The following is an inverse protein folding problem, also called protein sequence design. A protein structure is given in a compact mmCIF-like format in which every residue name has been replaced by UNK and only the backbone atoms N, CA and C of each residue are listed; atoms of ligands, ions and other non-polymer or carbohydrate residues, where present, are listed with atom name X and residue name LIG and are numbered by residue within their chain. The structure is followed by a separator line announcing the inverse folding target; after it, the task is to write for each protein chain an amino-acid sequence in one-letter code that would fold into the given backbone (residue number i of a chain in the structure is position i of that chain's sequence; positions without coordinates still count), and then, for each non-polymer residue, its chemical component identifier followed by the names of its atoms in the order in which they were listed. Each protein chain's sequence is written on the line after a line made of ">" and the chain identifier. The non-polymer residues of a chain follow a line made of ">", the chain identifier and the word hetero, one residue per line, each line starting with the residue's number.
data_IF_240855002995
#
_entry.id   IF_240855002995
#
_cell.length_a   1.000
_cell.length_b   1.000
_cell.length_c   1.000
_cell.angle_alpha   90.00
_cell.angle_beta   90.00
_cell.angle_gamma   90.00
#
_symmetry.space_group_name_H-M   'P 1'
#
loop_
_entity.id
_entity.type
_entity.pdbx_description
1 polymer ?
#
# COMPACT_ATOMS: atom_id res chain seq x y z
N UNK A 1 -5.01 2.18 -13.19
CA UNK A 1 -5.47 2.50 -11.66
C UNK A 1 -4.25 2.17 -11.09
N UNK A 2 -3.79 0.90 -10.51
CA UNK A 2 -3.04 0.16 -9.85
C UNK A 2 -1.64 1.01 -10.12
N UNK A 3 -1.31 0.67 -11.12
CA UNK A 3 0.14 0.90 -11.56
C UNK A 3 0.49 2.23 -11.56
N UNK A 4 -0.63 3.09 -11.82
CA UNK A 4 -0.36 4.69 -11.33
C UNK A 4 0.04 5.38 -9.90
N UNK A 5 -0.51 4.30 -8.53
CA UNK A 5 -0.93 4.18 -7.58
C UNK A 5 0.54 3.43 -6.94
N UNK A 6 1.19 2.42 -7.85
CA UNK A 6 2.63 1.70 -7.38
C UNK A 6 3.85 3.03 -7.83
N UNK A 7 3.38 3.76 -8.86
CA UNK A 7 4.44 4.18 -9.47
C UNK A 7 4.65 5.43 -8.82
N UNK A 8 3.56 6.39 -8.34
CA UNK A 8 3.71 7.09 -7.26
C UNK A 8 4.36 7.42 -6.27
N UNK A 9 3.97 6.19 -5.51
CA UNK A 9 4.58 5.46 -4.10
C UNK A 9 6.23 5.01 -4.19
N UNK A 10 6.54 4.76 -5.56
CA UNK A 10 7.97 4.50 -5.32
C UNK A 10 8.64 5.58 -5.45
N UNK A 11 8.26 6.56 -6.53
CA UNK A 11 8.61 7.81 -6.29
C UNK A 11 8.74 8.51 -5.21
N UNK A 12 7.48 9.00 -4.29
CA UNK A 12 7.17 9.22 -2.97
C UNK A 12 7.94 8.95 -2.05
N UNK A 13 7.91 8.04 -1.92
CA UNK A 13 9.27 6.92 -0.79
C UNK A 13 10.57 7.02 -1.30
N UNK A 14 11.09 7.33 -2.60
CA UNK A 14 12.33 7.59 -2.83
C UNK A 14 12.89 5.99 -3.09
N UNK A 15 12.13 4.81 -3.31
CA UNK A 15 12.53 3.66 -3.80
C UNK A 15 12.90 2.96 -5.09
N UNK A 16 13.71 2.06 -4.62
CA UNK A 16 14.76 1.89 -6.04
C UNK A 16 13.78 0.69 -6.87
N UNK A 17 13.96 1.00 -7.91
CA UNK A 17 12.99 0.82 -9.13
C UNK A 17 13.04 -1.15 -8.70
N UNK A 18 13.96 -1.62 -8.16
CA UNK A 18 13.80 -3.33 -7.98
C UNK A 18 12.85 -3.43 -7.41
N UNK A 19 12.59 -2.91 -6.39
CA UNK A 19 11.62 -3.08 -5.06
C UNK A 19 9.51 -2.35 -5.70
N UNK A 20 9.62 -2.70 -7.06
CA UNK A 20 8.42 -2.12 -8.26
C UNK A 20 7.31 -3.25 -7.65
N UNK A 21 7.98 -4.75 -7.71
CA UNK A 21 6.65 -5.71 -7.71
C UNK A 21 6.37 -5.37 -5.79
N UNK A 22 6.86 -4.95 -4.60
CA UNK A 22 6.69 -5.54 -3.89
C UNK A 22 5.41 -3.84 -3.17
N UNK A 23 6.03 -2.99 -4.09
CA UNK A 23 5.04 -1.70 -4.36
C UNK A 23 3.59 -1.68 -4.85
N UNK A 24 4.01 -2.82 -6.02
CA UNK A 24 2.57 -3.12 -6.42
C UNK A 24 1.83 -3.75 -5.70
N UNK A 25 1.72 -4.85 -5.08
CA UNK A 25 1.51 -5.43 -3.97
C UNK A 25 0.91 -4.64 -2.46
N UNK A 26 1.94 -4.00 -2.41
CA UNK A 26 1.31 -3.18 -0.95
C UNK A 26 0.15 -2.14 -2.17
N UNK A 27 0.30 -1.30 -2.96
CA UNK A 27 -0.81 -0.49 -4.03
C UNK A 27 -2.15 -1.09 -3.79
N UNK A 28 -2.10 -2.77 -4.23
CA UNK A 28 -3.22 -3.56 -4.18
C UNK A 28 -3.87 -3.85 -3.22
N UNK A 29 -2.95 -3.97 -1.81
CA UNK A 29 -3.42 -4.07 -0.65
C UNK A 29 -4.11 -2.88 -0.56
N UNK A 30 -3.78 -1.78 -0.04
CA UNK A 30 -4.16 -0.19 0.03
C UNK A 30 -5.34 0.00 -0.41
N UNK A 31 -4.97 -0.44 -2.23
CA UNK A 31 -6.39 -0.41 -2.61
C UNK A 31 -7.83 -1.25 -2.28
N UNK A 32 -7.87 -2.36 -1.78
CA UNK A 32 -8.65 -3.25 -1.25
C UNK A 32 -9.07 -2.36 -0.05
N UNK A 33 -8.42 -1.33 0.64
CA UNK A 33 -8.17 -1.36 1.80
C UNK A 33 -9.30 0.32 2.07
N UNK A 34 -8.87 0.84 0.60
CA UNK A 34 -9.70 1.92 0.45
C UNK A 34 -10.79 2.10 0.51
N UNK A 35 -11.96 3.21 1.12
CA UNK A 35 -13.46 2.88 0.68
C UNK A 35 -13.09 3.92 -0.59
N UNK A 36 -13.84 2.95 -1.59
CA UNK A 36 -14.66 3.56 -3.20
C UNK A 36 -15.81 4.08 -2.92
N UNK A 37 -16.66 4.74 -3.71
CA UNK A 37 -17.21 6.12 -3.62
C UNK A 37 -18.38 5.20 -4.60
N UNK A 38 -17.81 3.68 -5.73
CA UNK A 38 -18.43 3.04 -6.14
C UNK A 38 -18.98 1.63 -5.09
N UNK A 39 -18.69 1.94 -3.59
CA UNK A 39 -18.76 0.48 -2.89
C UNK A 39 -19.94 1.59 -1.51
N UNK A 40 -20.35 2.78 -2.12
CA UNK A 40 -21.40 3.76 -0.83
C UNK A 40 -20.72 4.03 0.06
N UNK A 41 -19.30 4.27 -0.17
CA UNK A 41 -18.12 4.59 0.94
C UNK A 41 -17.72 2.94 1.71
N UNK A 42 -18.30 1.90 1.25
CA UNK A 42 -17.60 0.37 1.56
C UNK A 42 -15.94 0.59 1.57
N UNK A 43 -15.28 -0.08 2.21
CA UNK A 43 -14.03 -0.65 1.85
C UNK A 43 -14.33 -2.09 0.88
N UNK A 44 -13.79 -2.77 -0.30
CA UNK A 44 -13.67 -3.89 -0.39
C UNK A 44 -13.51 -4.78 0.19
N UNK A 45 -12.38 -4.76 1.31
CA UNK A 45 -11.84 -5.99 2.04
C UNK A 45 -12.85 -5.86 3.17
N UNK A 46 -14.00 -5.21 3.89
CA UNK A 46 -15.51 -5.11 4.43
C UNK A 46 -16.56 -6.10 3.99
N UNK A 47 -16.48 -6.06 2.59
CA UNK A 47 -17.12 -6.46 2.03
C UNK A 47 -17.21 -8.00 1.86
N UNK A 48 -15.75 -8.22 1.71
CA UNK A 48 -15.44 -9.51 1.45
C UNK A 48 -15.72 -10.42 2.86
N UNK A 49 -14.61 -9.86 3.36
CA UNK A 49 -14.59 -10.27 5.57
C UNK A 49 -15.84 -9.84 6.21
N UNK A 50 -16.97 -9.45 5.88
CA UNK A 50 -18.11 -8.79 6.77
C UNK A 50 -17.16 -8.07 7.96
N UNK A 51 -15.82 -7.36 7.83
CA UNK A 51 -15.28 -7.05 9.59
C UNK A 51 -14.50 -6.07 8.72
N UNK A 52 -14.58 -4.87 9.78
CA UNK A 52 -13.79 -3.81 9.25
C UNK A 52 -12.30 -4.17 9.14
N UNK A 53 -11.83 -3.67 8.47
CA UNK A 53 -10.46 -3.88 8.40
C UNK A 53 -9.55 -3.13 9.37
N UNK A 54 -8.19 -3.90 10.72
CA UNK A 54 -7.62 -3.15 10.99
C UNK A 54 -6.21 -2.36 10.65
N UNK A 55 -6.11 -1.21 10.56
CA UNK A 55 -5.29 -0.68 10.07
C UNK A 55 -3.89 -0.68 10.95
N UNK A 56 -3.98 -0.67 11.96
CA UNK A 56 -2.90 -0.91 12.92
C UNK A 56 -1.78 -1.43 12.92
N UNK A 57 -1.77 -2.46 11.84
CA UNK A 57 -0.20 -3.03 10.96
C UNK A 57 0.44 -1.85 9.88
N UNK A 58 -0.31 -1.01 9.67
CA UNK A 58 -0.17 -0.07 8.62
C UNK A 58 1.22 0.59 9.04
N UNK A 59 2.45 0.79 7.89
CA UNK A 59 3.50 1.59 8.54
C UNK A 59 3.84 2.86 7.32
N UNK A 60 4.71 3.95 7.58
CA UNK A 60 5.00 4.57 6.57
C UNK A 60 5.91 3.76 5.44
N UNK A 61 6.02 4.18 4.35
CA UNK A 61 6.53 3.28 2.87
C UNK A 61 8.01 4.26 3.20
N UNK A 62 9.29 3.63 4.06
CA UNK A 62 10.88 3.62 3.93
C UNK A 62 10.84 3.66 5.50
N UNK A 63 12.05 2.74 5.58
CA UNK A 63 12.92 2.28 6.56
C UNK A 63 14.04 3.25 6.59
N UNK A 64 14.49 4.22 8.02
CA UNK A 64 15.72 3.93 7.68
C UNK A 64 16.78 2.84 7.96
N UNK A 65 17.67 2.26 7.07
CA UNK A 65 18.76 1.31 7.02
C UNK A 65 19.53 1.73 7.14
N UNK A 66 20.65 1.41 8.13
CA UNK A 66 21.96 1.65 8.50
C UNK A 66 22.63 0.56 8.23
N UNK A 67 24.14 0.86 7.28
CA UNK A 67 24.65 -0.62 7.21
C UNK A 67 26.05 -0.05 8.05
N UNK A 68 26.69 -1.12 8.61
CA UNK A 68 27.52 -1.16 9.50
C UNK A 68 28.65 -1.40 8.76
N UNK A 69 29.57 -0.29 8.46
CA UNK A 69 30.86 -0.29 7.70
C UNK A 69 31.79 -0.84 8.68
N UNK A 70 32.69 -1.78 8.94
CA UNK A 70 34.08 -2.24 9.29
C UNK A 70 35.26 -1.75 8.87
#
# INVERSE_FOLDING_TARGET
>A
MLMNKAHTMLIAANLPYFLWDEVYLMASYLHSLATTESLNGKTPAKLWTGRKPNLSHLREIRCQAFVLIK
#
